data_IF_309717487361
#
_entry.id   IF_309717487361
#
_cell.length_a   1.000
_cell.length_b   1.000
_cell.length_c   1.000
_cell.angle_alpha   90.00
_cell.angle_beta   90.00
_cell.angle_gamma   90.00
#
_symmetry.space_group_name_H-M   'P 1'
#
loop_
_entity.id
_entity.type
_entity.pdbx_description
1 polymer ?
#
# COMPACT_ATOMS: atom_id res chain seq x y z
N UNK A 1 15.65 -5.25 -12.32
CA UNK A 1 14.66 -5.62 -11.88
C UNK A 1 13.23 -4.20 -12.16
N UNK A 2 13.52 -4.18 -13.53
CA UNK A 2 11.93 -3.55 -14.59
C UNK A 2 11.00 -4.37 -14.93
N UNK A 3 10.85 -5.47 -15.10
CA UNK A 3 10.35 -6.41 -15.21
C UNK A 3 8.79 -6.83 -14.56
N UNK A 4 9.39 -7.07 -13.14
CA UNK A 4 8.58 -7.41 -12.44
C UNK A 4 7.47 -6.24 -11.53
N UNK A 5 8.27 -4.87 -11.85
CA UNK A 5 7.15 -4.19 -11.91
C UNK A 5 5.86 -3.59 -12.52
N UNK A 6 6.33 -3.94 -14.26
CA UNK A 6 5.35 -3.74 -15.31
C UNK A 6 4.33 -4.79 -14.92
N UNK A 7 4.65 -5.77 -14.86
CA UNK A 7 4.21 -7.03 -14.27
C UNK A 7 2.85 -7.02 -13.45
N UNK A 8 3.26 -6.23 -12.36
CA UNK A 8 2.20 -5.72 -11.06
C UNK A 8 1.66 -4.52 -11.70
N UNK A 9 2.02 -3.84 -12.28
CA UNK A 9 0.98 -3.18 -13.22
C UNK A 9 -0.02 -3.56 -14.08
N UNK A 10 0.35 -4.30 -14.08
CA UNK A 10 -0.22 -4.72 -15.46
C UNK A 10 -1.56 -5.75 -14.75
N UNK A 11 -1.00 -6.40 -13.57
CA UNK A 11 -2.04 -7.48 -12.61
C UNK A 11 -2.77 -6.02 -12.19
N UNK A 12 -2.63 -5.35 -11.26
CA UNK A 12 -3.04 -3.60 -10.70
C UNK A 12 -4.49 -3.76 -11.98
N UNK A 13 -4.27 -3.29 -13.39
CA UNK A 13 -4.65 -3.28 -14.15
C UNK A 13 -5.94 -3.80 -14.75
N UNK A 14 -5.58 -5.28 -14.42
CA UNK A 14 -6.24 -6.62 -14.87
C UNK A 14 -7.37 -5.76 -13.89
N UNK A 15 -7.10 -6.15 -12.29
CA UNK A 15 -7.89 -6.15 -11.48
C UNK A 15 -8.84 -4.93 -11.16
N UNK A 16 -8.34 -4.10 -11.88
CA UNK A 16 -9.68 -2.82 -11.69
C UNK A 16 -10.64 -3.01 -12.87
N UNK A 17 -9.86 -3.68 -13.67
CA UNK A 17 -11.16 -3.86 -15.09
C UNK A 17 -11.99 -5.23 -14.86
N UNK A 18 -11.29 -6.33 -13.90
CA UNK A 18 -12.28 -7.18 -13.45
C UNK A 18 -13.31 -6.60 -12.61
N UNK A 19 -12.66 -6.03 -11.23
CA UNK A 19 -13.59 -5.03 -10.62
C UNK A 19 -14.87 -4.72 -11.50
N UNK A 20 -14.18 -3.66 -12.17
CA UNK A 20 -15.49 -2.49 -12.92
C UNK A 20 -16.50 -3.57 -13.72
N UNK A 21 -15.90 -4.88 -14.05
CA UNK A 21 -16.73 -5.80 -15.11
C UNK A 21 -17.73 -6.42 -14.26
N UNK A 22 -17.27 -6.88 -13.35
CA UNK A 22 -18.67 -7.73 -12.10
C UNK A 22 -19.57 -6.41 -11.52
N UNK A 23 -18.81 -5.36 -11.11
CA UNK A 23 -19.92 -4.39 -10.97
C UNK A 23 -21.06 -4.19 -11.79
N UNK A 24 -20.67 -3.88 -13.42
CA UNK A 24 -21.17 -3.80 -14.28
C UNK A 24 -22.35 -5.15 -14.44
N UNK A 25 -22.16 -6.56 -14.31
CA UNK A 25 -22.61 -7.70 -14.26
C UNK A 25 -23.35 -7.81 -13.02
N UNK A 26 -23.23 -7.04 -11.60
CA UNK A 26 -23.72 -7.01 -10.83
C UNK A 26 -25.39 -6.27 -10.69
N UNK A 27 -25.20 -5.00 -11.74
CA UNK A 27 -26.38 -4.17 -11.44
C UNK A 27 -26.46 -3.33 -10.51
N UNK A 28 -27.69 -3.11 -10.39
CA UNK A 28 -27.38 -1.09 -9.63
C UNK A 28 -27.84 -2.26 -7.89
N UNK A 29 -27.08 -1.32 -7.12
CA UNK A 29 -26.97 -1.93 -6.00
C UNK A 29 -27.22 -1.22 -4.89
N UNK A 30 -28.43 -1.56 -3.86
CA UNK A 30 -28.45 -0.43 -2.92
C UNK A 30 -28.12 -1.07 -1.84
N UNK A 31 -26.86 -0.63 -1.39
CA UNK A 31 -26.14 -0.95 0.03
C UNK A 31 -26.31 0.55 0.89
N UNK A 32 -27.40 0.08 2.64
CA UNK A 32 -27.34 1.03 3.37
C UNK A 32 -26.03 0.54 4.56
N UNK A 33 -25.52 1.20 4.55
CA UNK A 33 -24.73 0.72 5.59
C UNK A 33 -23.76 1.80 6.46
N UNK A 34 -23.66 2.18 8.04
CA UNK A 34 -22.83 3.27 7.99
C UNK A 34 -21.38 3.47 8.29
N UNK A 35 -21.02 1.96 8.11
CA UNK A 35 -19.81 1.86 9.03
C UNK A 35 -19.09 0.60 7.55
N UNK A 36 -18.05 0.74 7.42
CA UNK A 36 -17.65 -0.22 6.29
C UNK A 36 -17.36 -1.96 6.86
N UNK A 37 -17.01 -1.48 8.29
CA UNK A 37 -16.83 -3.12 9.18
C UNK A 37 -18.43 -3.80 8.78
N UNK A 38 -19.95 -3.21 9.35
CA UNK A 38 -20.88 -3.22 9.12
C UNK A 38 -21.54 -4.53 8.10
N UNK A 39 -20.35 -4.00 6.67
CA UNK A 39 -20.62 -4.76 5.48
C UNK A 39 -20.20 -5.85 5.53
N UNK A 40 -18.90 -6.12 5.94
CA UNK A 40 -18.43 -7.93 5.86
C UNK A 40 -18.80 -8.65 7.13
N UNK A 41 -19.25 -7.93 8.42
CA UNK A 41 -19.81 -9.01 9.10
C UNK A 41 -20.92 -9.32 9.13
N UNK A 42 -22.11 -8.52 8.05
CA UNK A 42 -23.75 -8.90 8.12
C UNK A 42 -23.62 -9.96 6.52
N UNK A 43 -23.58 -11.35 7.38
CA UNK A 43 -23.83 -12.58 6.19
C UNK A 43 -25.42 -12.21 5.15
N UNK A 44 -25.88 -11.05 5.86
CA UNK A 44 -27.52 -11.12 4.81
C UNK A 44 -26.59 -10.45 3.50
N UNK A 45 -25.92 -9.11 3.91
CA UNK A 45 -25.47 -8.45 2.92
C UNK A 45 -24.76 -9.01 1.83
N UNK A 46 -23.25 -10.31 2.28
CA UNK A 46 -22.82 -11.00 1.48
C UNK A 46 -23.50 -12.18 0.30
N UNK A 47 -24.70 -12.47 1.05
CA UNK A 47 -25.27 -13.45 0.59
C UNK A 47 -26.22 -12.68 -0.77
N UNK A 48 -27.06 -11.70 -0.48
CA UNK A 48 -27.86 -11.28 -1.53
C UNK A 48 -26.98 -10.18 -2.17
N UNK A 49 -25.33 -10.08 -2.22
CA UNK A 49 -24.87 -8.67 -3.24
C UNK A 49 -23.31 -9.47 -3.10
N UNK A 50 -23.25 -10.89 -3.76
CA UNK A 50 -22.28 -11.64 -3.84
C UNK A 50 -20.75 -11.04 -4.36
N UNK A 51 -21.15 -10.94 -6.23
CA UNK A 51 -21.25 -10.52 -7.25
C UNK A 51 -20.43 -8.77 -6.40
N UNK A 52 -21.11 -8.23 -5.67
CA UNK A 52 -20.20 -6.72 -5.13
C UNK A 52 -19.25 -6.72 -4.55
N UNK A 53 -19.59 -7.84 -3.53
CA UNK A 53 -18.84 -8.17 -2.61
C UNK A 53 -17.40 -8.43 -2.96
N UNK A 54 -17.58 -9.19 -4.24
CA UNK A 54 -15.76 -9.78 -4.76
C UNK A 54 -15.33 -8.58 -5.61
N UNK A 55 -16.07 -8.13 -6.14
CA UNK A 55 -15.93 -6.54 -6.88
C UNK A 55 -15.13 -5.57 -5.77
N UNK A 56 -15.71 -5.69 -4.70
CA UNK A 56 -15.38 -4.64 -3.42
C UNK A 56 -13.85 -4.97 -3.54
N UNK A 57 -13.45 -6.65 -3.22
CA UNK A 57 -12.77 -7.17 -2.55
C UNK A 57 -11.45 -7.20 -3.34
N UNK A 58 -11.77 -7.26 -4.72
CA UNK A 58 -10.46 -7.26 -6.18
C UNK A 58 -10.20 -6.16 -6.46
N UNK A 59 -11.21 -4.58 -6.00
CA UNK A 59 -10.49 -3.52 -6.03
C UNK A 59 -9.39 -3.15 -4.78
N UNK A 60 -9.91 -3.76 -3.92
CA UNK A 60 -9.27 -3.67 -2.65
C UNK A 60 -7.75 -3.77 -3.01
N UNK A 61 -7.57 -4.81 -3.25
CA UNK A 61 -6.47 -5.56 -3.77
C UNK A 61 -5.56 -4.42 -4.89
N UNK A 62 -6.21 -4.15 -5.82
CA UNK A 62 -6.01 -3.92 -6.96
C UNK A 62 -5.64 -2.35 -6.69
N UNK A 63 -6.28 -1.38 -5.58
CA UNK A 63 -5.85 -0.07 -5.08
C UNK A 63 -4.85 -0.36 -4.31
N UNK A 64 -4.52 -1.34 -2.87
CA UNK A 64 -3.10 -1.84 -2.54
C UNK A 64 -1.56 -2.27 -3.43
N UNK A 65 -2.47 -3.14 -4.80
CA UNK A 65 -1.14 -3.10 -5.10
C UNK A 65 -0.18 -1.97 -6.13
N UNK A 66 -1.28 -0.69 -6.29
CA UNK A 66 -1.25 0.02 -7.09
C UNK A 66 -0.68 1.29 -6.10
N UNK A 67 -1.20 1.21 -4.73
CA UNK A 67 -0.48 1.89 -4.23
C UNK A 67 1.20 2.09 -3.80
N UNK A 68 1.13 0.37 -3.72
CA UNK A 68 2.81 0.01 -3.48
C UNK A 68 3.58 -0.34 -4.46
N UNK A 69 3.76 -0.21 -5.72
CA UNK A 69 3.73 0.00 -7.28
C UNK A 69 4.34 1.43 -7.13
N UNK A 70 3.66 2.67 -6.65
CA UNK A 70 3.91 4.36 -6.61
C UNK A 70 5.06 4.12 -5.50
N UNK A 71 4.83 3.86 -4.11
CA UNK A 71 6.12 3.65 -3.17
C UNK A 71 7.27 3.09 -3.91
N UNK A 72 6.72 2.14 -5.05
CA UNK A 72 8.16 1.39 -5.28
C UNK A 72 8.97 2.50 -6.11
N UNK A 73 8.36 3.72 -6.63
CA UNK A 73 9.03 4.71 -7.53
C UNK A 73 10.31 5.72 -6.69
N UNK A 74 9.67 5.88 -5.45
CA UNK A 74 10.47 6.52 -4.69
C UNK A 74 11.34 6.00 -4.12
N UNK A 75 12.82 6.84 -4.14
CA UNK A 75 14.04 6.29 -3.40
C UNK A 75 14.03 5.50 -1.96
N UNK A 76 14.76 4.65 -1.88
CA UNK A 76 15.38 4.05 -0.42
C UNK A 76 15.17 4.56 0.94
N UNK A 77 13.76 5.47 0.77
CA UNK A 77 13.22 6.07 2.02
C UNK A 77 12.29 5.15 2.93
N UNK A 78 12.34 4.01 3.07
CA UNK A 78 11.28 3.10 3.79
C UNK A 78 10.52 3.94 5.21
N UNK A 79 11.39 4.74 5.80
CA UNK A 79 10.44 4.90 7.04
C UNK A 79 9.65 7.11 6.37
N UNK A 80 9.86 7.55 5.30
CA UNK A 80 9.12 8.44 4.75
C UNK A 80 7.95 7.75 3.91
N UNK A 81 8.17 6.44 3.07
CA UNK A 81 7.32 5.93 2.47
C UNK A 81 6.22 5.36 3.80
N UNK A 82 6.85 4.58 4.84
CA UNK A 82 5.65 4.35 5.65
C UNK A 82 4.47 6.13 6.12
N UNK A 83 5.16 6.89 6.70
CA UNK A 83 4.95 8.38 6.95
C UNK A 83 4.08 8.74 5.95
N UNK A 84 4.17 8.71 5.05
CA UNK A 84 3.20 9.44 3.53
C UNK A 84 2.11 8.52 3.59
N UNK A 85 2.41 7.22 3.76
CA UNK A 85 1.19 5.83 3.21
C UNK A 85 0.03 5.52 4.89
N UNK A 86 0.89 6.59 5.81
CA UNK A 86 -0.09 6.59 7.02
C UNK A 86 -0.77 7.20 7.00
N UNK A 87 -0.38 9.16 6.54
CA UNK A 87 -1.39 10.10 6.34
C UNK A 87 -2.60 9.37 5.46
N UNK A 88 -1.95 8.76 3.87
CA UNK A 88 -2.65 8.49 2.70
C UNK A 88 -3.98 7.39 3.46
N UNK A 89 -3.30 6.22 4.40
CA UNK A 89 -4.35 5.50 5.43
C UNK A 89 -5.27 6.31 5.73
N UNK A 90 -4.89 7.16 6.59
CA UNK A 90 -6.00 7.54 7.31
C UNK A 90 -6.80 8.58 6.84
N UNK A 91 -6.64 9.67 5.52
CA UNK A 91 -7.56 10.12 5.67
C UNK A 91 -8.73 9.42 4.14
N UNK A 92 -7.92 8.45 3.83
CA UNK A 92 -8.69 7.48 2.80
C UNK A 92 -9.49 6.72 4.16
N UNK A 93 -10.00 6.80 5.00
CA UNK A 93 -10.55 5.94 6.41
C UNK A 93 -11.53 6.92 6.93
N UNK A 94 -10.92 8.53 7.21
CA UNK A 94 -11.68 9.62 7.50
C UNK A 94 -13.08 10.27 6.23
N UNK A 95 -12.40 10.03 5.02
CA UNK A 95 -13.49 10.05 4.07
C UNK A 95 -14.63 8.70 3.89
N UNK A 96 -13.90 7.69 4.02
CA UNK A 96 -14.75 6.51 3.91
C UNK A 96 -15.47 7.21 5.13
N UNK A 97 -15.34 6.77 6.26
CA UNK A 97 -16.59 7.47 7.17
C UNK A 97 -17.46 8.35 7.35
N UNK A 98 -17.20 9.32 6.59
CA UNK A 98 -17.65 10.65 6.24
C UNK A 98 -18.72 10.64 4.93
N UNK A 99 -18.36 9.72 4.28
CA UNK A 99 -19.08 9.14 3.14
C UNK A 99 -20.43 8.58 3.65
N UNK A 100 -19.98 7.55 4.22
CA UNK A 100 -21.33 6.39 4.75
C UNK A 100 -22.15 7.19 6.21
N UNK A 101 -21.31 8.03 6.77
CA UNK A 101 -22.45 8.48 7.66
C UNK A 101 -22.90 9.82 7.51
N UNK A 102 -22.70 10.47 6.44
CA UNK A 102 -23.42 11.95 6.00
C UNK A 102 -24.64 11.65 4.82
N UNK A 103 -24.34 10.32 4.03
CA UNK A 103 -25.05 9.92 3.08
C UNK A 103 -24.26 10.91 1.98
N UNK A 104 -23.21 12.07 2.12
CA UNK A 104 -23.24 12.83 0.93
C UNK A 104 -22.37 12.04 0.14
N UNK A 105 -22.49 11.16 -1.32
CA UNK A 105 -22.04 10.28 -2.20
C UNK A 105 -21.20 11.27 -3.04
N UNK A 106 -19.71 11.34 -2.77
CA UNK A 106 -19.07 11.90 -3.92
C UNK A 106 -18.53 10.89 -4.61
N UNK A 107 -18.37 9.27 -4.41
CA UNK A 107 -18.35 8.31 -4.45
C UNK A 107 -19.44 7.04 -4.29
N UNK A 108 -19.41 6.26 -5.61
CA UNK A 108 -20.47 5.27 -5.18
C UNK A 108 -19.62 4.55 -4.15
N UNK A 109 -20.97 3.81 -3.37
CA UNK A 109 -21.15 2.88 -1.90
C UNK A 109 -19.90 1.80 -1.89
N UNK A 110 -19.93 1.10 -3.10
CA UNK A 110 -18.61 -0.19 -3.64
C UNK A 110 -17.06 0.41 -4.01
N UNK A 111 -17.33 2.05 -4.50
CA UNK A 111 -15.86 2.56 -4.01
C UNK A 111 -15.17 2.78 -2.84
N UNK A 112 -16.29 3.29 -1.89
CA UNK A 112 -16.28 3.86 -0.78
C UNK A 112 -15.82 3.15 0.39
N UNK A 113 -16.33 1.73 0.47
CA UNK A 113 -15.80 0.62 0.79
C UNK A 113 -14.80 -0.24 0.30
N UNK A 114 -14.38 0.08 -0.87
CA UNK A 114 -12.47 -0.59 -1.10
C UNK A 114 -11.86 0.03 -0.96
N UNK A 115 -12.12 1.44 -0.55
CA UNK A 115 -10.93 2.48 -0.58
C UNK A 115 -11.27 2.22 0.93
N UNK A 116 -12.15 2.37 1.84
CA UNK A 116 -11.61 2.09 3.26
C UNK A 116 -11.24 0.36 3.76
N UNK A 117 -11.49 -0.72 2.89
CA UNK A 117 -10.92 -1.89 3.05
C UNK A 117 -9.07 -1.98 2.79
N UNK A 118 -9.11 -0.86 1.60
CA UNK A 118 -7.65 -0.60 1.27
C UNK A 118 -7.00 -0.14 1.87
N UNK A 119 -7.68 1.00 3.08
CA UNK A 119 -6.87 1.61 3.88
C UNK A 119 -6.28 0.52 5.45
N UNK A 120 -7.34 -0.24 5.52
CA UNK A 120 -7.01 -1.32 6.41
C UNK A 120 -5.63 -2.13 5.75
N UNK A 121 -5.88 -2.68 4.61
CA UNK A 121 -4.66 -3.74 4.33
C UNK A 121 -3.33 -3.22 3.82
N UNK A 122 -3.33 -1.53 3.36
CA UNK A 122 -2.05 -0.30 3.17
C UNK A 122 -1.94 -0.63 4.76
N UNK A 123 -2.48 -0.63 5.44
CA UNK A 123 -1.66 -0.66 7.49
C UNK A 123 -0.63 -1.58 7.15
N UNK A 124 -1.20 -2.76 7.06
CA UNK A 124 0.25 -4.14 6.97
C UNK A 124 1.22 -3.60 6.36
N UNK A 125 1.25 -2.98 5.20
CA UNK A 125 1.81 -2.49 4.02
C UNK A 125 3.13 -1.39 4.94
N UNK A 126 2.53 -0.77 5.74
CA UNK A 126 3.11 0.62 6.84
C UNK A 126 4.01 -0.08 7.72
N UNK A 127 3.20 -1.08 8.21
CA UNK A 127 3.90 -2.21 9.26
C UNK A 127 5.26 -2.59 8.05
N UNK A 128 5.05 -3.30 7.30
CA UNK A 128 6.32 -3.91 6.52
C UNK A 128 7.29 -3.20 6.33
N UNK A 129 6.94 -1.59 5.77
CA UNK A 129 7.69 -0.83 5.79
C UNK A 129 8.89 -0.32 6.41
N UNK A 130 7.91 -0.16 7.99
CA UNK A 130 8.75 0.23 9.07
C UNK A 130 9.90 -0.93 9.34
N UNK A 131 9.60 -2.03 9.35
CA UNK A 131 10.31 -2.70 9.68
C UNK A 131 11.20 -3.42 8.64
N UNK A 132 10.88 -2.93 7.27
CA UNK A 132 12.52 -2.91 6.62
C UNK A 132 13.35 -1.78 6.00
N UNK A 133 12.62 -0.74 6.98
CA UNK A 133 13.30 0.58 6.82
C UNK A 133 14.56 0.50 8.36
N UNK A 134 13.64 -0.06 9.78
CA UNK A 134 14.59 -0.51 10.84
C UNK A 134 15.37 -1.87 10.07
N UNK A 135 15.36 -2.88 9.44
CA UNK A 135 16.55 -3.63 9.19
C UNK A 135 17.80 -3.37 8.17
N UNK A 136 17.37 -2.24 7.06
CA UNK A 136 18.43 -1.46 6.51
C UNK A 136 19.13 -0.85 7.31
N UNK A 137 18.03 0.04 8.47
CA UNK A 137 19.33 0.99 9.23
C UNK A 137 20.54 -0.13 9.70
N UNK A 138 20.32 -1.37 10.60
CA UNK A 138 21.35 -1.74 10.72
C UNK A 138 22.54 -2.82 9.78
N UNK A 139 21.89 -2.52 8.83
CA UNK A 139 23.31 -3.36 7.87
C UNK A 139 23.63 -2.15 7.34
N UNK A 140 24.17 -0.58 7.96
CA UNK A 140 24.61 0.56 7.19
C UNK A 140 25.78 0.43 7.50
N UNK A 141 25.92 -0.06 9.32
CA UNK A 141 26.45 0.30 10.08
C UNK A 141 28.04 -0.97 10.29
N UNK A 142 27.70 -1.50 9.53
CA UNK A 142 28.66 -2.45 9.13
C UNK A 142 29.26 -2.32 7.99
N UNK A 143 29.02 -1.60 7.14
CA UNK A 143 29.96 -1.34 5.93
C UNK A 143 30.73 0.33 5.83
N UNK A 144 30.30 0.95 7.09
CA UNK A 144 31.03 1.94 7.07
C UNK A 144 32.55 1.85 8.06
N UNK A 145 32.65 0.57 8.95
CA UNK A 145 33.89 0.27 9.57
C UNK A 145 34.84 -0.23 8.68
N UNK A 146 34.74 -1.24 8.24
CA UNK A 146 35.64 -1.94 6.67
C UNK A 146 36.19 -0.70 6.49
N UNK A 147 35.66 0.09 5.64
CA UNK A 147 36.10 1.43 4.45
C UNK A 147 37.24 2.28 5.45
N UNK A 148 36.70 2.25 6.50
CA UNK A 148 37.94 3.31 7.54
C UNK A 148 38.89 2.67 8.13
N UNK A 149 39.42 1.60 8.23
CA UNK A 149 40.16 0.46 8.45
C UNK A 149 41.25 0.11 7.00
N UNK A 150 40.95 -0.12 6.30
CA UNK A 150 41.43 -0.07 4.64
C UNK A 150 42.28 0.93 4.69
N UNK A 151 41.67 2.53 4.73
CA UNK A 151 42.36 3.44 4.09
C UNK A 151 43.28 3.52 5.08
N UNK A 152 43.45 3.55 6.27
CA UNK A 152 44.30 3.82 7.52
C UNK A 152 45.40 2.79 7.26
N UNK A 153 45.31 1.15 6.83
CA UNK A 153 46.64 0.27 6.81
C UNK A 153 47.40 1.18 5.29
N UNK A 154 46.85 1.28 4.46
CA UNK A 154 47.78 1.62 3.42
C UNK A 154 48.47 3.28 3.42
N UNK A 155 48.10 4.09 4.54
CA UNK A 155 48.50 5.67 4.88
C UNK A 155 49.77 5.26 6.07
N UNK A 156 49.69 3.94 6.91
CA UNK A 156 51.01 3.33 7.61
C UNK A 156 52.17 3.26 6.77
N UNK A 157 52.07 2.37 5.61
CA UNK A 157 52.66 1.22 4.56
C UNK A 157 53.64 2.24 3.77
N UNK A 158 53.30 3.30 3.57
CA UNK A 158 53.93 4.01 2.56
C UNK A 158 55.41 4.91 3.84
N UNK A 159 56.59 4.77 3.43
CA UNK A 159 57.64 5.06 4.07
C UNK A 159 57.56 6.78 3.95
N UNK A 160 57.66 8.12 4.70
CA UNK A 160 58.18 9.24 4.22
C UNK A 160 59.67 8.87 3.05
N UNK A 161 59.01 9.50 2.09
CA UNK A 161 60.31 10.03 0.82
C UNK A 161 61.25 10.88 1.83
N UNK A 162 62.62 9.96 1.79
CA UNK A 162 63.67 10.53 2.27
C UNK A 162 64.19 11.54 1.30
N UNK A 163 64.49 12.90 1.37
CA UNK A 163 65.07 14.12 0.46
C UNK A 163 64.72 14.62 -0.78
#
# INVERSE_FOLDING_TARGET
>A
MKLSKEIWLVVAFVAFLLAWLIDRLAGPVSIAVGNPIAFLSSSRLLNTYPFTATAIIIRTLAIFISAMLILSLFNRKYFTKAVVLFFICVLAEFFSIQQLATGFRVTTIQWTLSIAYASLILGVGIVWLILMGIWASFNKETTSTESSSEAREDSVLTPPESE
#
